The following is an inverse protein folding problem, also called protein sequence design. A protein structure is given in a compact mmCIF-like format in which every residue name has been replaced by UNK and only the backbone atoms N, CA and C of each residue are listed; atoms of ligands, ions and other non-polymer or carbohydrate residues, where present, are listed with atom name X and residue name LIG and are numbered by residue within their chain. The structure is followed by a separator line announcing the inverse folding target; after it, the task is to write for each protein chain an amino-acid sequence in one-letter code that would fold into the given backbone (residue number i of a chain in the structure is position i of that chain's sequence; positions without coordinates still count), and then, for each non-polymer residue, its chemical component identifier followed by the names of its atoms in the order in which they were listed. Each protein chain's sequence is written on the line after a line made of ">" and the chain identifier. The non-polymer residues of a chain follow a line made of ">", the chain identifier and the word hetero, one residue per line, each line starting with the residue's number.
data_IF_487993258446
#
_entry.id   IF_487993258446
#
_cell.length_a   1.000
_cell.length_b   1.000
_cell.length_c   1.000
_cell.angle_alpha   90.00
_cell.angle_beta   90.00
_cell.angle_gamma   90.00
#
_symmetry.space_group_name_H-M   'P 1'
#
loop_
_entity.id
_entity.type
_entity.pdbx_description
1 polymer ?
#
# COMPACT_ATOMS: atom_id res chain seq x y z
N UNK A 1 21.13 35.86 71.53
CA UNK A 1 21.18 34.77 70.62
C UNK A 1 19.51 34.45 71.20
N UNK A 2 19.02 34.46 70.08
CA UNK A 2 17.44 34.00 70.34
C UNK A 2 16.71 33.31 69.65
N UNK A 3 16.32 31.82 69.85
CA UNK A 3 16.03 30.62 69.25
C UNK A 3 14.78 30.76 69.15
N UNK A 4 14.45 31.10 67.42
CA UNK A 4 13.20 31.74 67.23
C UNK A 4 12.02 29.94 66.95
N UNK A 5 11.75 29.54 67.95
CA UNK A 5 10.83 28.27 67.86
C UNK A 5 9.73 28.15 66.99
N UNK A 6 9.91 28.18 66.07
CA UNK A 6 8.55 28.03 64.65
C UNK A 6 8.13 26.58 64.94
N UNK A 7 6.86 26.85 65.48
CA UNK A 7 6.16 25.73 65.63
C UNK A 7 5.59 25.37 64.13
N UNK A 8 5.65 24.38 63.42
CA UNK A 8 5.45 24.14 62.03
C UNK A 8 4.05 23.65 61.89
N UNK A 9 3.17 24.12 61.91
CA UNK A 9 2.03 23.46 62.28
C UNK A 9 1.81 22.22 60.74
N UNK A 10 1.56 20.95 61.27
CA UNK A 10 1.27 19.77 60.24
C UNK A 10 -0.42 19.93 60.00
N UNK A 11 -0.62 20.88 58.35
CA UNK A 11 -1.90 20.92 57.69
C UNK A 11 -1.39 19.62 57.13
N UNK A 12 -2.46 18.52 57.48
CA UNK A 12 -2.56 17.58 56.61
C UNK A 12 -3.64 17.91 55.59
N UNK A 13 -2.64 17.97 54.56
CA UNK A 13 -3.90 18.29 52.98
C UNK A 13 -3.96 16.64 52.84
N UNK A 14 -5.24 16.38 52.75
CA UNK A 14 -5.72 15.16 52.61
C UNK A 14 -5.86 15.46 50.73
N UNK A 15 -4.92 14.70 50.06
CA UNK A 15 -4.72 14.90 48.41
C UNK A 15 -5.45 13.87 47.97
N UNK A 16 -6.90 14.63 47.75
CA UNK A 16 -8.17 13.51 46.68
C UNK A 16 -7.10 12.89 45.76
N UNK A 17 -6.49 12.45 45.39
CA UNK A 17 -5.75 12.23 44.44
C UNK A 17 -7.14 11.16 43.40
N UNK A 18 -7.06 12.68 42.65
CA UNK A 18 -7.90 12.49 41.06
C UNK A 18 -7.46 11.41 40.27
N UNK A 19 -7.26 10.51 40.45
CA UNK A 19 -6.90 9.40 39.19
C UNK A 19 -7.74 9.41 38.03
N UNK A 20 -6.99 10.37 37.29
CA UNK A 20 -7.48 10.41 35.70
C UNK A 20 -7.20 9.14 35.25
N UNK A 21 -8.25 8.41 35.50
CA UNK A 21 -8.04 7.09 34.28
C UNK A 21 -8.02 7.90 33.06
N UNK A 22 -7.01 8.03 32.53
CA UNK A 22 -6.86 8.25 31.20
C UNK A 22 -7.12 6.96 30.52
N UNK A 23 -8.40 6.95 30.23
CA UNK A 23 -9.22 5.70 29.13
C UNK A 23 -8.43 6.17 27.86
N UNK A 24 -7.59 5.52 27.57
CA UNK A 24 -6.86 5.73 26.21
C UNK A 24 -7.93 4.93 25.28
N UNK A 25 -8.25 5.60 24.36
CA UNK A 25 -9.06 4.99 23.58
C UNK A 25 -8.38 4.31 22.75
N UNK A 26 -8.56 2.86 23.21
CA UNK A 26 -8.57 1.71 22.30
C UNK A 26 -8.89 1.83 20.83
N UNK A 27 -8.03 2.82 20.26
CA UNK A 27 -7.24 2.39 18.95
C UNK A 27 -7.62 0.99 19.10
N UNK A 28 -8.18 0.55 18.50
CA UNK A 28 -8.16 -1.30 17.49
C UNK A 28 -8.24 -0.06 16.11
N UNK A 29 -6.75 0.32 16.34
CA UNK A 29 -6.98 0.36 14.91
C UNK A 29 -6.99 -0.72 14.39
N UNK A 30 -7.65 -0.94 13.33
CA UNK A 30 -8.26 -1.66 12.65
C UNK A 30 -7.17 -2.71 11.98
N UNK A 31 -7.07 -3.78 12.59
CA UNK A 31 -5.93 -4.88 12.44
C UNK A 31 -6.84 -5.20 10.77
N UNK A 32 -6.62 -4.29 10.45
CA UNK A 32 -7.03 -5.19 8.82
C UNK A 32 -6.34 -6.65 9.08
N UNK A 33 -7.57 -7.29 10.07
CA UNK A 33 -7.45 -8.79 9.79
C UNK A 33 -7.17 -8.77 8.23
N UNK A 34 -6.28 -8.74 8.25
CA UNK A 34 -5.96 -9.02 6.33
C UNK A 34 -6.54 -10.86 7.21
N UNK A 35 -7.32 -11.38 6.62
CA UNK A 35 -8.03 -12.15 6.94
C UNK A 35 -6.91 -12.93 5.35
N UNK A 36 -6.51 -14.38 6.27
CA UNK A 36 -5.78 -14.62 5.11
C UNK A 36 -6.56 -15.29 4.03
N UNK A 37 -6.98 -14.45 2.81
CA UNK A 37 -7.79 -14.83 1.74
C UNK A 37 -7.19 -15.71 1.15
N UNK A 38 -8.07 -16.58 1.62
CA UNK A 38 -7.84 -18.17 0.83
C UNK A 38 -7.01 -18.14 -0.25
N UNK A 39 -5.71 -18.54 -0.39
CA UNK A 39 -5.56 -18.84 -1.27
C UNK A 39 -5.78 -19.15 -2.77
N UNK A 40 -7.38 -18.77 -3.19
CA UNK A 40 -8.22 -19.15 -4.49
C UNK A 40 -8.25 -17.73 -5.27
N UNK A 41 -7.43 -17.07 -4.87
CA UNK A 41 -7.51 -15.56 -5.62
C UNK A 41 -6.66 -15.85 -6.79
N UNK A 42 -5.51 -16.62 -6.68
CA UNK A 42 -4.58 -16.88 -7.97
C UNK A 42 -3.27 -15.53 -7.69
N UNK A 43 -2.61 -15.80 -8.41
CA UNK A 43 -1.02 -14.92 -8.40
C UNK A 43 -1.67 -13.06 -7.98
N UNK A 44 -0.86 -12.63 -7.22
CA UNK A 44 -1.32 -11.36 -6.91
C UNK A 44 -0.53 -10.30 -8.36
N UNK A 45 -0.54 -9.46 -9.03
CA UNK A 45 0.13 -8.52 -9.39
C UNK A 45 0.55 -7.15 -9.06
N UNK A 46 2.10 -6.81 -9.33
CA UNK A 46 2.60 -6.11 -8.76
C UNK A 46 3.62 -5.47 -9.84
N UNK A 47 4.20 -4.59 -10.00
CA UNK A 47 5.05 -3.78 -10.37
C UNK A 47 5.39 -2.17 -10.29
N UNK A 48 5.97 -1.69 -11.81
CA UNK A 48 6.51 -0.32 -11.40
C UNK A 48 5.93 0.58 -12.58
N UNK A 49 6.03 1.55 -12.51
CA UNK A 49 5.69 2.62 -13.57
C UNK A 49 6.66 3.59 -13.96
N UNK A 50 7.17 3.12 -14.94
CA UNK A 50 8.56 4.01 -15.79
C UNK A 50 8.69 4.69 -16.93
N UNK A 51 9.33 5.82 -16.66
CA UNK A 51 9.74 6.33 -18.20
C UNK A 51 10.73 5.84 -19.13
N UNK A 52 10.89 6.57 -20.15
CA UNK A 52 12.52 5.43 -20.67
C UNK A 52 13.32 6.29 -20.33
N UNK A 53 13.70 7.06 -19.08
CA UNK A 53 14.86 7.64 -18.71
C UNK A 53 14.94 6.98 -17.28
N UNK A 54 14.20 5.57 -17.19
CA UNK A 54 13.92 4.89 -15.87
C UNK A 54 13.71 5.65 -14.51
N UNK A 55 12.80 6.94 -14.90
CA UNK A 55 12.04 7.78 -13.92
C UNK A 55 10.75 7.26 -13.42
N UNK A 56 10.13 7.10 -12.01
CA UNK A 56 9.04 6.37 -11.70
C UNK A 56 8.27 7.64 -12.41
N UNK A 57 7.15 6.65 -12.57
CA UNK A 57 6.26 7.71 -13.48
C UNK A 57 4.63 7.40 -12.04
N UNK A 58 4.56 8.43 -11.46
CA UNK A 58 3.67 8.58 -10.41
C UNK A 58 2.24 8.60 -10.67
N UNK A 59 0.76 8.22 -9.90
CA UNK A 59 -0.57 8.57 -10.49
C UNK A 59 -0.51 8.01 -12.05
N UNK A 60 -0.01 7.18 -12.57
CA UNK A 60 -0.83 6.36 -13.62
C UNK A 60 -1.56 5.18 -13.68
N UNK A 61 -2.57 5.27 -14.36
CA UNK A 61 -3.56 4.26 -14.39
C UNK A 61 -3.43 3.44 -15.03
N UNK A 62 -2.97 2.44 -14.06
CA UNK A 62 -2.95 1.18 -14.64
C UNK A 62 -3.95 -0.05 -14.80
N UNK A 63 -4.25 -0.80 -15.51
CA UNK A 63 -5.21 -1.39 -16.25
C UNK A 63 -4.95 -2.93 -16.62
N UNK A 64 -5.67 -3.70 -15.90
CA UNK A 64 -5.53 -5.08 -16.17
C UNK A 64 -6.70 -5.62 -16.67
N UNK A 65 -6.75 -6.22 -18.14
CA UNK A 65 -7.90 -6.81 -18.92
C UNK A 65 -7.54 -8.08 -18.49
N UNK A 66 -9.17 -8.42 -18.19
CA UNK A 66 -8.92 -9.83 -18.12
C UNK A 66 -9.74 -10.86 -19.05
N UNK A 67 -9.13 -11.46 -20.11
CA UNK A 67 -10.01 -12.28 -21.20
C UNK A 67 -11.01 -13.09 -20.39
N UNK A 68 -12.29 -12.44 -21.16
CA UNK A 68 -13.50 -12.84 -20.84
C UNK A 68 -14.24 -12.99 -19.62
N UNK A 69 -13.63 -11.58 -18.79
CA UNK A 69 -14.19 -11.30 -17.86
C UNK A 69 -14.41 -9.95 -16.72
N UNK A 70 -13.53 -9.16 -17.90
CA UNK A 70 -13.62 -7.89 -17.15
C UNK A 70 -12.31 -7.28 -17.51
N UNK A 71 -11.98 -6.00 -16.85
CA UNK A 71 -11.35 -5.00 -16.81
C UNK A 71 -11.04 -4.56 -15.20
N UNK A 72 -9.92 -4.32 -14.11
CA UNK A 72 -9.51 -4.27 -13.08
C UNK A 72 -8.63 -3.20 -13.05
N UNK A 73 -8.93 -1.93 -12.49
CA UNK A 73 -8.03 -0.39 -12.36
C UNK A 73 -7.66 0.21 -11.36
N UNK A 74 -6.52 0.33 -11.53
CA UNK A 74 -5.75 1.03 -9.92
C UNK A 74 -4.54 2.17 -10.78
N UNK A 75 -3.68 2.60 -9.51
CA UNK A 75 -2.89 3.34 -10.17
C UNK A 75 -1.72 3.24 -9.06
N UNK A 76 -0.86 3.57 -9.88
CA UNK A 76 0.86 3.76 -9.64
C UNK A 76 0.56 4.93 -8.39
N UNK A 77 1.48 4.34 -7.08
CA UNK A 77 1.72 5.59 -5.76
C UNK A 77 2.90 6.33 -6.37
N UNK A 78 3.23 7.25 -5.36
CA UNK A 78 4.26 8.16 -4.86
C UNK A 78 5.73 7.71 -5.78
N UNK A 79 5.85 6.50 -5.14
CA UNK A 79 6.72 5.87 -6.08
C UNK A 79 6.62 4.97 -7.49
N UNK A 80 5.82 5.32 -7.85
CA UNK A 80 5.58 4.55 -9.09
C UNK A 80 5.26 3.03 -8.70
N UNK A 81 5.04 2.23 -7.52
CA UNK A 81 4.40 0.78 -7.60
C UNK A 81 3.07 1.32 -7.64
N UNK A 82 2.78 0.02 -8.23
CA UNK A 82 1.16 -0.43 -7.96
C UNK A 82 0.99 -1.74 -7.96
N UNK A 83 -0.25 -2.23 -7.33
CA UNK A 83 -0.70 -3.53 -6.85
C UNK A 83 -2.33 -3.99 -7.62
N UNK A 84 -2.41 -4.88 -7.86
CA UNK A 84 -3.57 -5.64 -8.10
C UNK A 84 -3.87 -6.97 -7.86
N UNK A 85 -5.34 -6.72 -6.80
CA UNK A 85 -5.51 -8.62 -6.91
C UNK A 85 -5.32 -9.73 -7.68
N UNK A 86 -5.25 -10.36 -6.86
CA UNK A 86 -5.62 -12.11 -7.81
C UNK A 86 -6.86 -12.03 -8.23
N UNK A 87 -6.90 -12.57 -9.77
CA UNK A 87 -8.38 -12.63 -10.53
C UNK A 87 -8.84 -14.06 -10.49
N UNK A 88 -7.99 -15.04 -9.58
CA UNK A 88 -9.07 -16.65 -9.38
C UNK A 88 -7.81 -17.31 -10.30
N UNK A 89 -7.68 -18.30 -9.67
CA UNK A 89 -6.53 -19.69 -9.85
C UNK A 89 -7.43 -20.40 -11.19
N UNK A 90 -8.21 -20.21 -11.84
CA UNK A 90 -8.58 -20.62 -12.89
C UNK A 90 -8.55 -19.51 -14.04
N UNK A 91 -7.91 -18.34 -14.04
CA UNK A 91 -7.31 -17.56 -14.47
C UNK A 91 -6.21 -17.80 -15.35
N UNK A 92 -5.43 -18.22 -15.89
CA UNK A 92 -3.96 -18.55 -16.80
C UNK A 92 -3.66 -16.76 -16.87
N UNK A 93 -2.48 -16.41 -16.46
CA UNK A 93 -1.93 -15.34 -16.54
C UNK A 93 -1.44 -14.65 -17.87
N UNK A 94 -1.75 -15.51 -18.90
CA UNK A 94 -1.28 -14.73 -20.27
C UNK A 94 -2.87 -14.41 -20.83
N UNK A 95 -3.82 -14.78 -19.93
CA UNK A 95 -5.04 -14.12 -19.81
C UNK A 95 -5.33 -12.87 -19.56
N UNK A 96 -3.93 -12.55 -18.78
CA UNK A 96 -4.33 -11.03 -18.00
C UNK A 96 -3.44 -10.06 -18.41
N UNK A 97 -3.59 -9.05 -19.28
CA UNK A 97 -2.98 -8.17 -20.33
C UNK A 97 -3.33 -6.85 -19.53
N UNK A 98 -1.72 -6.13 -18.69
CA UNK A 98 -1.73 -5.16 -17.56
C UNK A 98 -1.32 -4.14 -19.08
N UNK A 99 -2.20 -2.86 -18.78
CA UNK A 99 -2.01 -1.33 -19.43
C UNK A 99 -1.52 -0.32 -18.69
N UNK A 100 -0.65 0.37 -19.02
CA UNK A 100 -0.61 2.08 -18.19
C UNK A 100 -0.68 3.09 -18.84
N UNK A 101 -1.32 3.96 -18.43
CA UNK A 101 -1.87 5.53 -19.43
C UNK A 101 -2.08 6.48 -17.95
N UNK A 102 -1.24 7.69 -18.79
CA UNK A 102 -1.10 8.92 -18.13
C UNK A 102 -1.41 10.08 -19.11
N UNK A 103 -2.19 11.02 -18.63
CA UNK A 103 -1.95 12.14 -19.67
C UNK A 103 -0.93 12.75 -19.80
N UNK A 104 -0.31 12.82 -21.06
CA UNK A 104 0.61 13.45 -20.97
C UNK A 104 1.48 12.01 -21.37
N UNK A 105 1.98 10.89 -21.19
CA UNK A 105 2.64 10.11 -21.64
C UNK A 105 1.78 8.49 -22.32
N UNK A 106 2.81 8.13 -23.38
CA UNK A 106 2.24 7.15 -24.08
C UNK A 106 3.11 6.04 -23.35
N UNK A 107 2.12 4.54 -23.39
CA UNK A 107 2.94 3.49 -22.88
C UNK A 107 3.71 3.09 -24.51
N UNK A 108 5.20 2.56 -24.00
CA UNK A 108 6.08 1.88 -24.78
C UNK A 108 6.29 0.73 -24.93
N UNK A 109 6.09 0.04 -23.56
CA UNK A 109 6.77 -1.47 -23.87
C UNK A 109 5.79 -1.55 -22.58
N UNK A 110 5.21 -2.97 -22.41
CA UNK A 110 5.35 -3.57 -21.10
C UNK A 110 6.10 -5.11 -20.62
N UNK A 111 6.58 -5.36 -19.28
CA UNK A 111 7.56 -6.34 -19.60
C UNK A 111 6.73 -7.24 -18.19
N UNK A 112 6.83 -8.15 -18.72
CA UNK A 112 6.49 -9.09 -17.71
C UNK A 112 7.53 -10.17 -17.31
N UNK A 113 7.81 -9.83 -15.52
CA UNK A 113 8.79 -10.79 -15.47
C UNK A 113 8.82 -12.40 -15.14
N UNK A 114 9.53 -13.26 -15.56
CA UNK A 114 8.77 -14.65 -15.54
C UNK A 114 9.23 -14.69 -13.81
N UNK A 115 8.32 -16.01 -13.64
CA UNK A 115 8.43 -16.18 -12.15
C UNK A 115 9.84 -16.95 -12.18
N UNK A 116 10.35 -16.87 -10.96
CA UNK A 116 11.83 -17.65 -10.39
C UNK A 116 11.55 -18.36 -9.59
N UNK A 117 12.09 -19.85 -9.32
CA UNK A 117 11.56 -20.73 -8.32
C UNK A 117 10.55 -22.27 -8.83
N UNK A 118 10.58 -23.05 -7.95
CA UNK A 118 9.97 -24.04 -8.16
C UNK A 118 9.06 -23.79 -7.06
N UNK A 119 7.49 -23.99 -7.32
CA UNK A 119 6.78 -23.84 -6.70
C UNK A 119 5.55 -23.05 -7.36
N UNK A 120 4.49 -22.86 -6.43
CA UNK A 120 3.37 -22.34 -7.28
C UNK A 120 3.94 -20.63 -7.44
N UNK A 121 3.58 -20.22 -8.01
CA UNK A 121 3.03 -18.61 -8.47
C UNK A 121 2.56 -17.80 -7.89
N UNK A 122 2.87 -16.59 -6.86
CA UNK A 122 1.87 -16.09 -5.77
C UNK A 122 2.01 -14.56 -6.24
N UNK A 123 2.96 -14.55 -7.03
CA UNK A 123 3.16 -12.69 -7.79
C UNK A 123 3.60 -12.79 -8.46
N UNK A 124 3.07 -11.91 -9.70
CA UNK A 124 3.72 -11.67 -11.05
C UNK A 124 3.75 -10.21 -10.96
N UNK A 125 5.03 -10.10 -11.41
CA UNK A 125 5.78 -8.61 -11.86
C UNK A 125 5.75 -8.51 -13.20
N UNK A 126 4.84 -6.92 -13.37
CA UNK A 126 4.58 -6.53 -14.98
C UNK A 126 5.02 -5.06 -14.69
N UNK A 127 6.16 -4.80 -15.33
CA UNK A 127 6.88 -3.27 -15.35
C UNK A 127 6.23 -2.45 -16.85
N UNK A 128 5.96 -1.53 -16.69
CA UNK A 128 4.82 -0.41 -17.75
C UNK A 128 6.04 0.52 -18.04
N UNK A 129 6.78 0.98 -18.88
CA UNK A 129 7.75 1.86 -19.96
C UNK A 129 6.71 2.78 -20.57
N UNK A 130 6.97 4.29 -20.18
CA UNK A 130 5.95 5.53 -20.73
C UNK A 130 6.74 6.01 -21.33
N UNK A 131 6.91 6.76 -22.37
CA UNK A 131 7.48 7.66 -23.13
C UNK A 131 6.33 8.95 -23.05
N UNK A 132 6.91 10.40 -22.20
CA UNK A 132 6.57 11.81 -22.14
C UNK A 132 6.40 11.97 -24.08
N UNK A 133 5.04 12.30 -24.12
CA UNK A 133 4.39 12.90 -25.07
C UNK A 133 4.63 14.46 -25.17
N UNK A 134 5.39 15.10 -26.06
CA UNK A 134 5.21 16.68 -25.92
C UNK A 134 4.62 16.73 -27.44
N UNK A 135 3.81 17.57 -26.91
CA UNK A 135 2.59 18.16 -27.99
C UNK A 135 3.10 19.35 -28.13
N UNK A 136 4.01 19.65 -29.51
CA UNK A 136 3.97 20.75 -30.13
C UNK A 136 3.07 22.00 -30.13
#
# INVERSE_FOLDING_TARGET
>A
MKLISGRIGFLAGIALGLTLTMSTPAWSGGSSDEEPHDHDDGPRYFGFVKDSNGRIVPDAKVTAEIKGRGTVITRSDKVGTYKLPGFGKDIDPKNVIVSCSKDGYKQTRTFRRPPTGKGPVTAIETECTMQRVVTK
#
